data_IF_362370281460
#
_entry.id   IF_362370281460
#
_cell.length_a   1.000
_cell.length_b   1.000
_cell.length_c   1.000
_cell.angle_alpha   90.00
_cell.angle_beta   90.00
_cell.angle_gamma   90.00
#
_symmetry.space_group_name_H-M   'P 1'
#
loop_
_entity.id
_entity.type
_entity.pdbx_description
1 polymer ?
#
# COMPACT_ATOMS: atom_id res chain seq x y z
N UNK A 1 20.29 18.74 13.27
CA UNK A 1 19.97 18.49 11.73
C UNK A 1 20.04 19.79 11.50
N UNK A 2 20.79 20.12 10.16
CA UNK A 2 21.35 21.80 9.79
C UNK A 2 19.93 21.75 8.80
N UNK A 3 19.72 23.00 8.61
CA UNK A 3 18.39 23.76 7.30
C UNK A 3 18.36 22.58 6.29
N UNK A 4 19.52 22.03 5.48
CA UNK A 4 19.71 21.73 4.22
C UNK A 4 18.81 20.41 4.03
N UNK A 5 19.81 19.74 5.24
CA UNK A 5 19.01 17.92 5.75
C UNK A 5 17.75 18.16 6.75
N UNK A 6 16.98 18.92 6.91
CA UNK A 6 16.22 19.08 7.60
C UNK A 6 14.56 19.07 6.45
N UNK A 7 15.11 19.90 5.76
CA UNK A 7 14.17 20.59 4.28
C UNK A 7 14.09 18.80 3.64
N UNK A 8 15.21 18.73 3.09
CA UNK A 8 15.62 17.74 2.44
C UNK A 8 14.66 16.49 3.30
N UNK A 9 14.72 16.26 4.19
CA UNK A 9 14.10 15.08 5.14
C UNK A 9 12.30 15.25 4.81
N UNK A 10 11.70 16.51 4.78
CA UNK A 10 10.50 17.30 5.07
C UNK A 10 9.97 16.23 3.59
N UNK A 11 10.92 17.30 2.56
CA UNK A 11 10.56 16.40 1.27
C UNK A 11 10.53 14.92 0.62
N UNK A 12 11.42 14.36 1.52
CA UNK A 12 11.23 12.70 1.58
C UNK A 12 10.08 12.02 2.52
N UNK A 13 9.88 12.95 3.18
CA UNK A 13 8.43 12.66 3.56
C UNK A 13 7.02 12.81 3.31
N UNK A 14 6.62 14.12 2.62
CA UNK A 14 5.85 15.03 2.08
C UNK A 14 4.76 13.96 1.42
N UNK A 15 5.51 13.03 0.48
CA UNK A 15 4.44 12.50 -0.27
C UNK A 15 4.30 10.73 0.29
N UNK A 16 4.71 10.60 0.95
CA UNK A 16 4.82 9.52 2.25
C UNK A 16 3.79 9.43 3.48
N UNK A 17 3.07 10.85 3.65
CA UNK A 17 2.49 10.95 4.89
C UNK A 17 1.28 10.51 4.53
N UNK A 18 0.13 10.14 5.29
CA UNK A 18 -1.03 9.57 5.50
C UNK A 18 -1.60 11.08 6.06
N UNK A 19 -2.78 11.53 5.54
CA UNK A 19 -3.46 13.12 5.96
C UNK A 19 -4.66 12.63 6.74
N UNK A 20 -5.23 13.61 7.19
CA UNK A 20 -6.24 13.20 8.48
C UNK A 20 -7.41 13.47 7.78
N UNK A 21 -8.76 12.87 8.02
CA UNK A 21 -10.15 13.49 7.78
C UNK A 21 -10.67 14.28 8.38
N UNK A 22 -11.86 14.30 8.25
CA UNK A 22 -12.74 15.47 9.16
C UNK A 22 -12.79 14.91 10.54
N UNK A 23 -12.95 13.82 10.98
CA UNK A 23 -12.96 12.61 11.80
C UNK A 23 -11.92 12.27 12.90
N UNK A 24 -10.49 13.51 12.49
CA UNK A 24 -9.49 13.12 13.28
C UNK A 24 -8.91 11.23 12.61
N UNK A 25 -9.09 10.55 11.50
CA UNK A 25 -8.65 9.07 11.14
C UNK A 25 -7.86 9.62 10.07
N UNK A 26 -6.85 8.74 9.86
CA UNK A 26 -6.48 8.39 8.31
C UNK A 26 -7.12 8.69 7.23
N UNK A 27 -7.15 9.76 6.09
CA UNK A 27 -8.13 9.94 5.34
C UNK A 27 -7.83 8.82 4.25
N UNK A 28 -8.20 8.11 3.37
CA UNK A 28 -8.29 6.72 2.57
C UNK A 28 -8.58 7.28 1.28
N UNK A 29 -8.82 8.36 0.45
CA UNK A 29 -8.39 8.66 -0.94
C UNK A 29 -8.32 10.75 -0.56
N UNK A 30 -7.61 11.49 -1.43
CA UNK A 30 -7.81 12.68 -1.55
C UNK A 30 -8.96 14.10 -1.17
N UNK A 31 -10.00 13.59 -1.58
CA UNK A 31 -11.69 14.02 -1.47
C UNK A 31 -11.85 13.53 0.33
N UNK A 32 -10.97 13.05 0.67
CA UNK A 32 -11.40 12.42 2.19
C UNK A 32 -10.87 14.10 2.81
N UNK A 33 -9.38 14.15 2.79
CA UNK A 33 -8.19 14.95 3.41
C UNK A 33 -9.01 16.52 3.82
N UNK A 34 -9.07 16.67 5.13
CA UNK A 34 -9.46 17.40 6.29
C UNK A 34 -8.55 19.01 5.92
N UNK A 35 -9.06 19.77 5.07
CA UNK A 35 -8.48 21.09 5.38
C UNK A 35 -8.77 22.14 5.70
N UNK A 36 -7.83 23.12 6.24
CA UNK A 36 -8.50 23.76 7.13
C UNK A 36 -8.38 25.53 7.04
N UNK A 37 -8.90 26.50 6.56
CA UNK A 37 -8.77 27.45 6.23
C UNK A 37 -7.93 28.59 7.44
N UNK A 38 -6.61 28.94 7.19
CA UNK A 38 -6.15 29.66 7.94
C UNK A 38 -6.09 31.78 7.57
N UNK A 39 -6.61 31.58 6.47
CA UNK A 39 -6.42 32.54 6.05
C UNK A 39 -5.30 33.70 5.15
N UNK A 40 -4.68 34.26 4.60
CA UNK A 40 -3.64 34.88 4.46
C UNK A 40 -3.99 36.66 4.38
N UNK A 41 -2.35 37.15 4.15
CA UNK A 41 -2.59 38.37 4.51
C UNK A 41 -3.08 39.63 5.52
N UNK A 42 -4.23 39.83 5.33
CA UNK A 42 -5.08 40.65 6.16
C UNK A 42 -6.26 39.63 6.51
N UNK A 43 -6.67 38.78 6.07
CA UNK A 43 -7.64 37.21 6.40
C UNK A 43 -6.74 36.45 7.44
N UNK A 44 -5.40 36.72 7.55
CA UNK A 44 -4.83 35.67 8.15
C UNK A 44 -5.14 35.40 10.06
N UNK A 45 -5.86 34.55 9.98
CA UNK A 45 -6.31 34.32 11.38
C UNK A 45 -4.81 33.08 12.42
N UNK A 46 -4.34 33.44 13.23
CA UNK A 46 -3.18 33.18 13.94
C UNK A 46 -3.91 31.95 14.97
N UNK A 47 -5.03 32.44 15.84
CA UNK A 47 -5.69 31.58 16.22
C UNK A 47 -5.98 30.30 16.18
N UNK A 48 -6.02 29.75 14.83
CA UNK A 48 -6.34 28.24 14.20
C UNK A 48 -5.13 27.79 14.38
N UNK A 49 -3.73 28.66 13.66
CA UNK A 49 -2.67 27.87 13.83
C UNK A 49 -2.39 27.64 15.03
N UNK A 50 -2.47 28.50 15.90
CA UNK A 50 -2.10 28.32 17.42
C UNK A 50 -2.71 26.67 17.98
N UNK A 51 -4.08 27.12 17.70
CA UNK A 51 -5.24 26.05 18.02
C UNK A 51 -4.51 24.66 17.57
N UNK A 52 -4.47 24.47 16.44
CA UNK A 52 -3.70 23.26 15.76
C UNK A 52 -2.24 23.15 16.02
N UNK A 53 -1.24 24.18 15.94
CA UNK A 53 0.06 23.56 17.25
C UNK A 53 -0.13 23.44 18.05
N UNK A 54 -1.36 23.60 19.15
CA UNK A 54 -1.26 23.15 20.53
C UNK A 54 -1.62 22.06 20.89
N UNK A 55 -2.41 21.39 20.00
CA UNK A 55 -2.97 20.04 20.27
C UNK A 55 -2.35 19.15 19.65
N UNK A 56 -1.96 19.29 18.18
CA UNK A 56 -1.36 18.30 17.39
C UNK A 56 -0.44 17.55 17.68
N UNK A 57 0.85 18.76 17.86
CA UNK A 57 2.49 18.91 18.33
C UNK A 57 2.39 18.27 20.02
N UNK A 58 2.93 17.71 20.11
CA UNK A 58 3.07 17.74 22.07
C UNK A 58 4.24 18.45 22.69
N UNK A 59 5.55 18.76 21.60
CA UNK A 59 6.71 19.06 22.29
C UNK A 59 6.27 20.93 21.96
N UNK A 60 7.18 21.76 23.01
CA UNK A 60 6.68 23.38 22.85
C UNK A 60 7.91 23.65 21.37
N UNK A 61 8.65 22.97 21.00
CA UNK A 61 9.45 23.27 19.93
C UNK A 61 8.81 22.43 19.40
N UNK A 62 8.96 22.91 17.55
CA UNK A 62 8.98 22.26 16.23
C UNK A 62 9.95 22.72 15.43
N UNK A 63 9.67 21.70 14.11
CA UNK A 63 10.63 21.92 12.77
C UNK A 63 9.85 22.58 11.99
N UNK A 64 10.25 24.12 11.87
CA UNK A 64 9.96 24.91 10.58
C UNK A 64 10.60 24.35 9.46
N UNK A 65 10.13 24.24 8.19
CA UNK A 65 10.61 23.67 7.25
C UNK A 65 10.38 24.55 6.07
N UNK A 66 10.82 25.64 5.16
CA UNK A 66 10.40 26.89 4.36
C UNK A 66 11.61 26.35 2.90
N UNK A 67 12.69 26.29 3.71
CA UNK A 67 13.83 25.92 2.14
C UNK A 67 14.58 25.55 2.62
N UNK A 68 15.46 24.95 1.68
CA UNK A 68 16.97 24.51 2.13
C UNK A 68 17.64 25.38 2.87
N UNK A 69 17.26 26.65 3.16
CA UNK A 69 18.31 27.43 4.12
C UNK A 69 17.87 28.18 4.66
N UNK A 70 16.28 27.74 4.91
CA UNK A 70 15.54 28.80 5.68
C UNK A 70 14.32 27.37 6.24
N UNK A 71 14.82 26.42 7.13
CA UNK A 71 14.35 25.21 7.92
C UNK A 71 15.44 24.95 9.21
N UNK A 72 14.51 24.91 10.51
CA UNK A 72 14.96 25.17 11.86
C UNK A 72 13.98 24.63 13.05
N UNK A 73 14.70 24.01 13.82
CA UNK A 73 13.58 23.92 15.08
C UNK A 73 13.24 25.28 15.62
N UNK A 74 12.21 25.68 15.97
CA UNK A 74 11.72 26.75 16.77
C UNK A 74 10.50 26.22 17.10
N UNK A 75 9.99 27.55 18.77
CA UNK A 75 9.14 27.37 19.49
C UNK A 75 7.98 27.66 18.53
N UNK A 76 6.80 26.65 19.12
CA UNK A 76 5.30 27.02 18.11
C UNK A 76 4.78 28.33 18.21
N UNK A 77 5.03 29.22 19.26
CA UNK A 77 4.65 30.81 18.71
C UNK A 77 5.49 31.32 17.63
N UNK A 78 6.87 31.03 17.21
CA UNK A 78 7.88 31.58 16.62
C UNK A 78 6.92 30.54 14.82
N UNK A 79 6.88 29.45 15.15
CA UNK A 79 6.15 28.85 14.02
C UNK A 79 5.39 29.52 13.51
N UNK A 80 4.00 29.81 14.16
CA UNK A 80 2.82 30.49 13.81
C UNK A 80 2.70 32.38 13.33
N UNK A 81 3.73 32.35 14.08
CA UNK A 81 4.13 33.84 13.56
C UNK A 81 5.22 34.02 12.14
N UNK A 82 5.78 32.93 11.59
CA UNK A 82 6.70 33.08 10.49
C UNK A 82 5.74 32.69 9.37
N UNK A 83 4.46 31.55 10.07
CA UNK A 83 3.29 31.10 8.73
C UNK A 83 2.65 32.41 8.24
N UNK A 84 2.66 33.35 9.22
CA UNK A 84 1.39 34.82 8.75
C UNK A 84 2.65 35.18 7.70
N UNK A 85 3.51 35.45 8.22
CA UNK A 85 4.81 36.08 7.31
C UNK A 85 4.71 35.92 6.03
N UNK A 86 4.82 34.47 5.51
CA UNK A 86 5.59 33.69 4.38
C UNK A 86 4.20 32.84 3.51
N UNK A 87 3.12 32.90 4.16
CA UNK A 87 2.17 32.05 3.57
C UNK A 87 2.03 32.13 2.78
N UNK A 88 1.02 33.76 1.73
CA UNK A 88 1.19 33.79 0.75
C UNK A 88 2.33 34.25 -0.31
N UNK A 89 3.63 33.86 -0.08
CA UNK A 89 4.78 33.53 -0.87
C UNK A 89 5.07 32.34 -1.29
N UNK A 90 5.18 31.58 -0.07
CA UNK A 90 5.42 30.47 -0.38
C UNK A 90 4.78 28.94 0.79
N UNK A 91 4.95 28.06 0.07
CA UNK A 91 4.68 26.76 0.92
C UNK A 91 5.40 26.44 1.71
N UNK A 92 4.71 25.99 3.06
CA UNK A 92 5.96 25.78 4.37
C UNK A 92 5.29 23.78 4.95
N UNK A 93 6.25 23.68 5.95
CA UNK A 93 6.17 22.39 6.60
C UNK A 93 6.19 22.70 8.27
N UNK A 94 5.46 21.75 9.06
CA UNK A 94 6.04 22.07 10.53
C UNK A 94 5.83 20.14 10.61
N UNK A 95 6.90 19.76 11.05
CA UNK A 95 7.53 18.36 11.60
C UNK A 95 7.20 18.37 13.42
N UNK A 96 6.79 17.41 13.89
CA UNK A 96 7.44 17.26 15.17
C UNK A 96 9.10 16.94 15.59
N UNK A 97 9.80 16.43 16.81
CA UNK A 97 10.68 16.52 16.84
C UNK A 97 10.60 15.38 16.46
N UNK A 98 10.30 14.16 16.99
CA UNK A 98 9.97 12.24 16.44
C UNK A 98 9.60 12.30 15.36
N UNK A 99 9.17 12.91 14.14
CA UNK A 99 9.05 12.96 13.08
C UNK A 99 8.14 11.92 12.51
N UNK A 100 7.07 11.91 13.35
CA UNK A 100 5.93 11.05 13.13
C UNK A 100 4.35 11.90 12.99
N UNK A 101 4.83 13.29 12.89
CA UNK A 101 3.47 14.20 12.81
C UNK A 101 3.88 15.26 11.76
N UNK A 102 3.28 15.77 10.78
CA UNK A 102 3.67 16.79 9.87
C UNK A 102 2.31 17.82 9.68
N UNK A 103 2.35 18.80 9.16
CA UNK A 103 1.35 19.63 8.77
C UNK A 103 2.15 20.60 7.71
N UNK A 104 1.20 20.71 6.78
CA UNK A 104 1.69 21.83 5.73
C UNK A 104 0.67 22.61 4.80
N UNK A 105 1.01 23.37 5.01
CA UNK A 105 -0.03 24.94 4.69
C UNK A 105 1.12 25.69 3.24
N UNK A 106 -0.73 25.35 2.58
CA UNK A 106 -0.17 25.84 1.13
C UNK A 106 -0.24 27.24 0.86
N UNK A 107 0.41 28.28 -0.59
CA UNK A 107 0.27 29.25 -0.21
C UNK A 107 -0.82 30.26 -0.52
N UNK A 108 -2.23 29.02 -0.38
CA UNK A 108 -3.61 30.33 -0.56
C UNK A 108 -4.01 29.85 0.90
N UNK A 109 -3.33 30.17 1.80
CA UNK A 109 -3.93 30.13 2.97
C UNK A 109 -4.48 28.89 3.80
N UNK A 110 -4.40 27.63 3.07
CA UNK A 110 -4.85 26.53 4.08
C UNK A 110 -3.83 25.88 4.18
N UNK A 111 -3.96 24.44 5.61
CA UNK A 111 -3.49 23.94 5.68
C UNK A 111 -3.74 22.34 5.82
N UNK A 112 -3.10 21.53 5.74
CA UNK A 112 -3.44 20.23 6.49
C UNK A 112 -2.78 19.29 7.45
N UNK A 113 -3.00 18.48 8.11
CA UNK A 113 -2.16 17.80 9.20
C UNK A 113 -2.11 15.90 8.88
N UNK A 114 -1.01 15.23 9.45
CA UNK A 114 -1.41 14.29 8.97
C UNK A 114 -0.25 13.30 9.87
N UNK A 115 0.35 12.30 9.72
CA UNK A 115 1.17 11.33 10.59
C UNK A 115 2.32 11.17 9.34
N UNK A 116 3.50 11.16 9.71
CA UNK A 116 4.38 10.44 8.82
C UNK A 116 4.90 9.13 9.58
N UNK A 117 4.60 7.84 8.60
CA UNK A 117 4.56 6.75 8.67
C UNK A 117 6.19 6.16 8.23
N UNK A 118 6.67 5.55 8.70
CA UNK A 118 8.08 4.75 8.12
C UNK A 118 7.32 3.65 7.66
N UNK A 119 8.38 3.82 6.67
CA UNK A 119 8.13 2.55 5.46
C UNK A 119 9.72 1.67 5.18
N UNK A 120 9.88 1.24 6.14
CA UNK A 120 11.53 0.35 5.71
C UNK A 120 11.63 0.38 4.49
N UNK A 121 13.01 -0.25 3.72
CA UNK A 121 13.02 -1.08 2.35
C UNK A 121 12.78 -2.61 2.86
N UNK A 122 13.38 -3.22 3.87
CA UNK A 122 12.85 -4.12 4.38
C UNK A 122 12.15 -4.19 5.82
N UNK A 123 11.11 -5.51 5.88
CA UNK A 123 11.02 -5.22 7.52
C UNK A 123 10.48 -7.12 7.86
N UNK A 124 10.74 -7.69 9.16
CA UNK A 124 10.66 -8.63 9.72
C UNK A 124 8.84 -8.80 9.59
N UNK A 125 8.27 -9.88 9.02
CA UNK A 125 7.15 -10.40 8.77
C UNK A 125 6.40 -10.29 10.23
N UNK A 126 5.66 -9.93 10.83
CA UNK A 126 4.89 -9.61 12.57
C UNK A 126 4.77 -11.50 12.58
N UNK A 127 4.81 -11.31 13.80
CA UNK A 127 4.59 -12.77 14.04
C UNK A 127 2.86 -13.08 14.11
N UNK A 128 2.69 -14.39 14.01
CA UNK A 128 1.37 -14.61 14.13
C UNK A 128 0.43 -13.65 12.91
N UNK A 129 1.27 -12.94 11.84
CA UNK A 129 0.74 -12.76 10.53
C UNK A 129 0.13 -13.98 9.83
N UNK A 130 -1.05 -14.12 9.38
CA UNK A 130 -0.71 -15.24 8.42
C UNK A 130 -0.81 -14.35 7.10
N UNK A 131 0.10 -15.73 5.92
CA UNK A 131 -0.11 -15.11 4.43
C UNK A 131 -1.18 -14.60 3.89
N UNK A 132 -1.22 -13.82 3.71
CA UNK A 132 -2.21 -13.16 2.57
C UNK A 132 -1.91 -13.40 0.95
N UNK A 133 -2.97 -14.01 0.28
CA UNK A 133 -2.71 -14.77 -1.16
C UNK A 133 -4.01 -13.88 -2.02
N UNK A 134 -3.15 -13.79 -2.89
CA UNK A 134 -4.22 -12.66 -4.13
C UNK A 134 -3.96 -13.54 -5.16
N UNK A 135 -4.96 -13.85 -6.46
CA UNK A 135 -5.43 -14.34 -7.23
C UNK A 135 -5.73 -13.48 -8.11
N UNK A 136 -4.60 -12.35 -9.12
CA UNK A 136 -4.93 -11.89 -9.76
C UNK A 136 -5.77 -11.77 -11.47
N UNK A 137 -6.01 -11.77 -12.01
CA UNK A 137 -6.67 -11.71 -13.52
C UNK A 137 -6.59 -10.88 -14.48
N UNK A 138 -5.40 -11.12 -14.98
CA UNK A 138 -5.13 -10.15 -16.02
C UNK A 138 -5.83 -9.95 -17.43
N UNK A 139 -6.69 -8.56 -17.70
CA UNK A 139 -8.09 -9.03 -19.02
C UNK A 139 -7.78 -7.88 -19.96
N UNK A 140 -8.40 -8.67 -20.99
CA UNK A 140 -8.83 -7.46 -22.07
C UNK A 140 -10.20 -7.53 -22.10
N UNK A 141 -10.62 -6.58 -22.93
CA UNK A 141 -12.57 -6.67 -23.15
C UNK A 141 -12.83 -7.47 -24.49
N UNK A 142 -12.19 -8.79 -24.59
CA UNK A 142 -12.18 -9.57 -25.22
C UNK A 142 -13.04 -10.73 -24.61
N UNK A 143 -14.50 -10.79 -25.19
CA UNK A 143 -15.57 -11.53 -24.74
C UNK A 143 -15.45 -12.59 -24.64
N UNK A 144 -14.61 -13.31 -24.88
CA UNK A 144 -14.49 -15.10 -24.04
C UNK A 144 -13.65 -14.87 -23.15
N UNK A 145 -12.58 -13.75 -22.60
CA UNK A 145 -11.32 -13.92 -21.63
C UNK A 145 -12.35 -13.10 -20.98
N UNK A 146 -13.23 -11.96 -20.81
CA UNK A 146 -14.28 -11.50 -19.48
C UNK A 146 -15.31 -12.32 -19.08
N UNK A 147 -15.47 -13.47 -19.92
CA UNK A 147 -16.43 -14.80 -19.53
C UNK A 147 -15.31 -15.59 -18.11
N UNK A 148 -14.44 -15.62 -18.85
CA UNK A 148 -13.44 -17.05 -18.13
C UNK A 148 -12.87 -16.06 -16.74
N UNK A 149 -12.83 -14.76 -16.31
CA UNK A 149 -12.23 -14.00 -15.07
C UNK A 149 -13.16 -13.94 -14.35
N UNK A 150 -14.90 -13.88 -15.21
CA UNK A 150 -16.20 -13.70 -14.54
C UNK A 150 -16.28 -14.99 -13.74
N UNK A 151 -16.08 -16.18 -14.26
CA UNK A 151 -16.70 -17.18 -13.75
C UNK A 151 -15.74 -17.47 -12.12
N UNK A 152 -14.25 -17.31 -12.79
CA UNK A 152 -13.52 -17.97 -11.51
C UNK A 152 -13.42 -16.87 -10.32
N UNK A 153 -13.70 -15.59 -10.67
CA UNK A 153 -13.97 -14.62 -9.58
C UNK A 153 -15.02 -14.44 -8.99
N UNK A 154 -15.96 -15.53 -9.19
CA UNK A 154 -16.94 -15.97 -8.09
C UNK A 154 -16.34 -16.72 -7.08
N UNK A 155 -15.18 -17.45 -7.16
CA UNK A 155 -14.98 -18.59 -6.53
C UNK A 155 -13.61 -18.25 -5.83
N UNK A 156 -12.66 -17.02 -6.46
CA UNK A 156 -11.16 -16.49 -6.33
C UNK A 156 -11.19 -16.27 -4.70
N UNK A 157 -12.07 -15.76 -4.38
CA UNK A 157 -11.99 -14.91 -2.94
C UNK A 157 -12.13 -15.75 -1.81
N UNK A 158 -12.91 -17.10 -1.95
CA UNK A 158 -13.28 -18.13 -1.29
C UNK A 158 -11.94 -18.87 -0.97
N UNK A 159 -11.39 -19.33 -2.33
CA UNK A 159 -9.87 -20.06 -2.39
C UNK A 159 -9.03 -18.71 -1.45
N UNK A 160 -8.52 -17.95 -1.73
CA UNK A 160 -7.68 -17.17 -1.02
C UNK A 160 -7.99 -16.98 0.44
N UNK A 161 -9.48 -16.33 0.85
CA UNK A 161 -9.69 -16.80 2.03
C UNK A 161 -9.32 -18.02 3.19
N UNK A 162 -9.53 -19.02 2.26
CA UNK A 162 -9.30 -20.63 2.95
C UNK A 162 -7.49 -20.89 2.89
N UNK A 163 -6.83 -20.47 1.81
CA UNK A 163 -5.57 -19.78 2.08
C UNK A 163 -5.14 -19.10 3.14
N UNK A 164 -5.50 -17.82 3.42
CA UNK A 164 -5.23 -17.13 4.71
C UNK A 164 -4.97 -17.76 5.94
N UNK A 165 -3.77 -18.18 6.01
CA UNK A 165 -3.23 -19.03 7.35
C UNK A 165 -1.98 -18.42 7.25
N UNK A 166 -1.19 -19.08 8.40
CA UNK A 166 0.38 -19.12 9.01
C UNK A 166 1.22 -20.67 8.24
N UNK A 167 1.60 -20.07 7.19
CA UNK A 167 2.47 -21.27 6.71
C UNK A 167 4.11 -20.90 7.31
N UNK A 168 3.91 -20.20 8.12
CA UNK A 168 5.78 -19.86 8.23
C UNK A 168 6.38 -18.86 7.58
N UNK A 169 7.71 -19.04 7.68
CA UNK A 169 8.54 -18.49 6.45
C UNK A 169 8.32 -16.52 7.10
N UNK A 170 9.24 -16.08 5.70
CA UNK A 170 9.49 -14.66 5.57
C UNK A 170 8.18 -13.90 4.98
N UNK A 171 7.15 -14.78 4.06
CA UNK A 171 6.33 -14.00 3.42
C UNK A 171 5.31 -14.06 3.58
N UNK A 172 4.48 -12.52 3.43
CA UNK A 172 3.63 -11.83 4.07
C UNK A 172 2.64 -12.02 2.93
N UNK A 173 3.14 -11.82 1.77
CA UNK A 173 1.71 -11.78 0.50
C UNK A 173 2.19 -12.57 -0.61
N UNK A 174 1.58 -13.54 -1.20
CA UNK A 174 1.62 -14.25 -2.59
C UNK A 174 0.96 -14.05 -3.32
N UNK A 175 1.15 -12.94 -4.29
CA UNK A 175 0.79 -12.82 -6.00
C UNK A 175 0.26 -13.83 -7.07
N UNK A 176 -0.35 -14.34 -7.47
CA UNK A 176 -0.42 -14.91 -8.99
C UNK A 176 -1.42 -14.51 -9.37
N UNK A 177 -0.37 -13.93 -10.85
CA UNK A 177 -1.15 -13.26 -11.54
C UNK A 177 -1.42 -14.08 -12.73
N UNK A 178 -3.04 -14.56 -13.12
CA UNK A 178 -3.54 -15.42 -13.96
C UNK A 178 -3.33 -14.29 -15.54
N UNK A 179 -2.26 -15.00 -16.03
CA UNK A 179 -2.23 -14.04 -17.63
C UNK A 179 -3.54 -14.52 -18.61
N UNK A 180 -4.28 -14.09 -18.47
CA UNK A 180 -5.17 -13.71 -19.69
C UNK A 180 -5.50 -13.24 -21.09
N UNK A 181 -4.74 -12.52 -21.11
CA UNK A 181 -3.68 -11.55 -22.19
C UNK A 181 -2.82 -12.42 -22.97
N UNK A 182 -3.14 -13.34 -24.34
CA UNK A 182 -1.90 -13.90 -24.47
C UNK A 182 -0.54 -13.57 -25.10
N UNK A 183 -0.54 -11.81 -26.10
CA UNK A 183 0.71 -11.28 -26.16
C UNK A 183 1.08 -11.19 -24.77
N UNK A 184 0.82 -11.15 -23.75
CA UNK A 184 1.52 -10.45 -23.03
C UNK A 184 2.51 -11.63 -22.15
N UNK A 185 3.30 -10.86 -22.05
CA UNK A 185 4.97 -11.94 -21.08
C UNK A 185 4.43 -12.21 -19.58
N UNK A 186 4.72 -13.46 -19.05
CA UNK A 186 5.11 -13.89 -17.73
C UNK A 186 5.95 -13.72 -17.14
N UNK A 187 5.69 -13.19 -16.04
CA UNK A 187 6.73 -12.90 -14.90
C UNK A 187 7.16 -14.32 -14.33
N UNK A 188 8.22 -14.58 -14.03
CA UNK A 188 9.03 -15.55 -13.74
C UNK A 188 8.73 -15.03 -11.89
N UNK A 189 8.66 -16.31 -11.19
CA UNK A 189 8.85 -15.76 -9.44
C UNK A 189 9.99 -15.09 -8.96
N UNK A 190 9.30 -14.00 -8.62
CA UNK A 190 10.21 -13.24 -7.38
C UNK A 190 9.87 -12.93 -6.35
N UNK A 191 11.14 -12.98 -5.05
CA UNK A 191 10.40 -12.30 -3.85
C UNK A 191 11.15 -11.24 -3.46
N UNK A 192 10.02 -10.33 -3.43
CA UNK A 192 10.47 -8.89 -3.45
C UNK A 192 10.35 -8.49 -1.90
N UNK A 193 11.16 -7.85 -1.44
CA UNK A 193 11.10 -7.69 0.29
C UNK A 193 9.82 -6.11 0.35
N UNK A 194 10.12 -5.54 -0.87
CA UNK A 194 9.00 -4.20 -1.02
C UNK A 194 8.12 -3.91 -2.09
N UNK A 195 7.54 -3.88 -2.17
CA UNK A 195 6.58 -3.77 -3.52
C UNK A 195 5.69 -2.64 -3.00
N UNK A 196 6.12 -1.32 -3.98
CA UNK A 196 4.86 -0.16 -4.23
C UNK A 196 3.22 -0.81 -4.07
N UNK A 197 1.86 0.19 -3.33
CA UNK A 197 0.86 -0.14 -3.64
C UNK A 197 0.18 1.33 -4.31
N UNK A 198 0.56 1.45 -5.82
CA UNK A 198 -0.38 3.11 -6.01
C UNK A 198 -1.89 3.24 -5.56
N UNK A 199 -2.48 2.40 -5.25
CA UNK A 199 -4.34 2.31 -5.44
C UNK A 199 -4.02 2.70 -3.95
N UNK A 200 -3.23 2.32 -2.99
CA UNK A 200 -3.64 2.06 -1.22
C UNK A 200 -3.04 3.84 -1.09
N UNK A 201 -3.87 4.73 -0.40
CA UNK A 201 -3.79 6.04 0.58
C UNK A 201 -2.94 6.00 1.55
N UNK A 202 -2.70 4.73 2.25
CA UNK A 202 -2.47 4.22 3.67
C UNK A 202 -1.32 3.52 3.66
N UNK A 203 -1.71 2.51 2.79
CA UNK A 203 -0.47 1.36 2.68
C UNK A 203 0.33 1.62 1.67
N UNK A 204 1.17 2.47 1.53
CA UNK A 204 1.90 2.57 0.45
C UNK A 204 2.91 1.40 -0.30
N UNK A 205 2.84 0.30 0.82
CA UNK A 205 4.04 -0.85 0.42
C UNK A 205 3.41 -2.26 1.14
N UNK A 206 3.46 -3.18 0.35
CA UNK A 206 3.46 -4.43 0.42
C UNK A 206 5.15 -4.96 0.79
N UNK A 207 5.24 -6.20 1.64
CA UNK A 207 6.32 -6.71 2.17
C UNK A 207 6.85 -7.97 1.64
N UNK A 208 7.73 -8.55 1.80
CA UNK A 208 8.02 -10.19 1.50
C UNK A 208 7.08 -10.50 0.79
N UNK A 209 7.01 -10.10 -0.50
CA UNK A 209 5.94 -10.55 -1.70
C UNK A 209 6.27 -11.77 -2.59
N UNK A 210 6.06 -12.59 -2.67
CA UNK A 210 6.03 -13.54 -3.70
C UNK A 210 5.17 -13.08 -4.74
N UNK A 211 5.83 -13.07 -5.77
CA UNK A 211 5.17 -12.73 -6.86
C UNK A 211 5.63 -13.75 -8.29
N UNK A 212 4.16 -14.26 -9.09
CA UNK A 212 4.86 -14.45 -10.28
C UNK A 212 3.78 -14.22 -11.22
N UNK A 213 3.50 -15.02 -12.33
CA UNK A 213 2.44 -15.44 -13.31
C UNK A 213 2.65 -16.68 -14.18
N UNK A 214 0.99 -16.97 -14.17
CA UNK A 214 0.47 -18.12 -14.67
C UNK A 214 -0.11 -17.96 -15.77
N UNK A 215 0.19 -18.61 -17.08
CA UNK A 215 -0.39 -18.63 -18.14
C UNK A 215 -1.09 -19.77 -18.58
N UNK A 216 -2.12 -19.70 -18.87
CA UNK A 216 -3.21 -20.73 -19.23
C UNK A 216 -2.34 -21.31 -20.65
N UNK A 217 -2.59 -22.20 -21.42
CA UNK A 217 -3.05 -22.62 -22.50
C UNK A 217 -4.28 -22.29 -23.57
N UNK A 218 -4.43 -21.03 -23.80
CA UNK A 218 -5.14 -20.39 -24.41
C UNK A 218 -6.22 -21.53 -25.46
N UNK A 219 -5.67 -22.40 -26.56
CA UNK A 219 -6.62 -23.20 -26.73
C UNK A 219 -7.39 -24.34 -26.41
N UNK A 220 -6.61 -24.67 -25.59
CA UNK A 220 -7.16 -25.01 -24.16
C UNK A 220 -8.46 -24.74 -23.39
N UNK A 221 -8.59 -23.46 -22.88
CA UNK A 221 -9.52 -22.22 -22.79
C UNK A 221 -10.65 -22.58 -23.52
N UNK A 222 -10.06 -21.81 -24.69
CA UNK A 222 -11.64 -22.01 -25.63
C UNK A 222 -11.83 -23.20 -26.20
N UNK A 223 -11.74 -24.28 -25.09
CA UNK A 223 -12.59 -25.53 -25.68
C UNK A 223 -13.79 -25.69 -24.85
N UNK A 224 -13.46 -25.49 -23.56
CA UNK A 224 -14.06 -25.26 -22.48
C UNK A 224 -15.65 -24.46 -22.44
N UNK A 225 -16.53 -25.27 -21.96
CA UNK A 225 -17.69 -24.93 -22.61
C UNK A 225 -18.37 -24.39 -21.00
N UNK A 226 -18.29 -25.39 -20.00
CA UNK A 226 -18.90 -24.91 -18.89
C UNK A 226 -18.18 -23.88 -17.54
N UNK A 227 -18.88 -23.82 -16.68
CA UNK A 227 -18.18 -23.16 -15.31
C UNK A 227 -16.94 -24.28 -14.92
N UNK A 228 -17.76 -25.60 -14.84
CA UNK A 228 -16.97 -26.53 -13.91
C UNK A 228 -15.76 -26.74 -14.61
N UNK A 229 -15.81 -27.06 -15.97
CA UNK A 229 -15.06 -27.23 -17.10
C UNK A 229 -14.14 -26.50 -16.59
N UNK A 230 -13.91 -25.00 -16.54
CA UNK A 230 -13.46 -23.59 -16.33
C UNK A 230 -12.54 -23.37 -15.12
N UNK A 231 -13.46 -23.55 -13.98
CA UNK A 231 -12.65 -23.68 -13.20
C UNK A 231 -11.90 -24.40 -12.62
N UNK A 232 -12.40 -25.70 -13.12
CA UNK A 232 -11.38 -27.12 -12.54
C UNK A 232 -9.99 -26.81 -13.21
N UNK A 233 -9.69 -26.28 -14.43
CA UNK A 233 -8.88 -26.21 -15.29
C UNK A 233 -7.81 -24.89 -14.71
N UNK A 234 -8.37 -24.22 -14.55
CA UNK A 234 -7.32 -22.96 -13.55
C UNK A 234 -7.77 -23.05 -12.26
N UNK A 235 -8.11 -24.12 -11.86
CA UNK A 235 -7.18 -24.00 -10.42
C UNK A 235 -6.36 -25.24 -10.43
N UNK A 236 -6.38 -26.35 -11.29
CA UNK A 236 -5.71 -26.99 -11.40
C UNK A 236 -3.83 -26.34 -11.77
N UNK A 237 -4.37 -25.72 -12.61
CA UNK A 237 -3.46 -25.00 -13.40
C UNK A 237 -2.62 -24.11 -12.18
N UNK A 238 -3.18 -23.74 -11.28
CA UNK A 238 -2.78 -22.92 -10.36
C UNK A 238 -2.37 -23.12 -9.01
N UNK A 239 -2.92 -24.24 -8.85
CA UNK A 239 -2.38 -25.54 -7.61
C UNK A 239 -0.92 -25.97 -8.34
N UNK A 240 -0.72 -26.63 -9.88
CA UNK A 240 0.35 -27.22 -10.28
C UNK A 240 1.00 -25.90 -10.19
N UNK A 241 1.02 -24.66 -10.24
CA UNK A 241 2.10 -23.46 -10.44
C UNK A 241 2.87 -23.63 -9.39
N UNK A 242 2.13 -23.51 -8.07
CA UNK A 242 2.46 -23.15 -6.77
C UNK A 242 3.56 -24.66 -6.51
N UNK A 243 4.26 -25.56 -7.44
CA UNK A 243 5.18 -26.24 -7.22
C UNK A 243 6.83 -25.50 -7.21
N UNK A 244 6.39 -24.17 -7.73
CA UNK A 244 7.39 -22.93 -8.20
C UNK A 244 8.06 -22.61 -6.62
N UNK A 245 7.34 -22.64 -6.09
CA UNK A 245 7.24 -22.50 -4.42
C UNK A 245 8.41 -23.29 -3.74
N UNK A 246 8.27 -25.04 -4.21
CA UNK A 246 9.09 -25.54 -3.51
C UNK A 246 10.15 -25.15 -3.83
N UNK A 247 10.61 -25.37 -5.40
CA UNK A 247 11.28 -24.96 -6.18
C UNK A 247 12.36 -23.29 -5.58
N UNK A 248 12.01 -23.13 -5.15
CA UNK A 248 12.59 -21.19 -4.09
C UNK A 248 12.78 -21.07 -2.94
N UNK A 249 12.56 -22.61 -2.29
CA UNK A 249 12.03 -22.62 -0.72
C UNK A 249 13.40 -22.18 0.02
N UNK A 250 14.22 -22.55 -0.75
CA UNK A 250 15.75 -22.03 -0.31
C UNK A 250 15.60 -20.01 0.15
N UNK A 251 14.86 -19.77 -0.58
CA UNK A 251 14.59 -17.53 -0.19
C UNK A 251 13.54 -17.67 0.24
N UNK A 252 12.36 -18.59 0.54
CA UNK A 252 11.14 -18.40 1.72
C UNK A 252 11.22 -18.65 2.99
N UNK A 253 13.06 -18.68 3.40
CA UNK A 253 13.01 -18.72 4.74
C UNK A 253 12.09 -19.54 5.86
N UNK A 254 11.75 -20.81 5.32
CA UNK A 254 11.22 -21.76 6.38
C UNK A 254 9.72 -21.86 6.09
N UNK A 255 8.99 -20.79 4.77
CA UNK A 255 7.65 -21.41 4.42
C UNK A 255 7.50 -22.67 4.24
N UNK A 256 6.10 -23.49 4.81
CA UNK A 256 5.86 -24.98 4.78
C UNK A 256 5.15 -24.86 3.18
N UNK A 257 5.69 -25.05 2.46
CA UNK A 257 5.23 -25.24 0.97
C UNK A 257 4.19 -26.47 0.89
N UNK A 258 4.62 -27.49 1.97
CA UNK A 258 3.95 -28.90 1.77
C UNK A 258 2.18 -28.67 2.39
N UNK A 259 2.82 -27.87 3.58
CA UNK A 259 1.26 -27.37 4.38
C UNK A 259 -0.08 -26.39 3.38
N UNK A 260 0.95 -25.48 2.65
CA UNK A 260 0.32 -24.65 1.36
C UNK A 260 -0.57 -25.30 0.59
N UNK A 261 0.43 -26.58 0.29
CA UNK A 261 -0.45 -27.04 -1.25
C UNK A 261 -1.08 -28.23 -0.26
N UNK A 262 -1.30 -28.74 0.27
CA UNK A 262 -2.27 -29.31 0.65
C UNK A 262 -3.83 -28.34 1.18
N UNK A 263 -3.50 -27.49 2.10
CA UNK A 263 -4.43 -26.33 2.15
C UNK A 263 -5.34 -25.98 0.51
N UNK A 264 -4.31 -25.46 -0.31
CA UNK A 264 -4.83 -25.16 -1.35
C UNK A 264 -5.93 -26.37 -2.17
N UNK A 265 -5.52 -28.00 -2.24
CA UNK A 265 -6.31 -28.85 -2.26
C UNK A 265 -7.78 -28.80 -1.88
N UNK A 266 -7.43 -28.98 -0.75
CA UNK A 266 -8.59 -29.11 0.39
C UNK A 266 -9.75 -27.60 0.12
N UNK A 267 -9.09 -26.39 -0.53
CA UNK A 267 -9.32 -25.65 -0.50
C UNK A 267 -10.29 -25.93 -1.88
N UNK A 268 -9.74 -25.94 -2.88
CA UNK A 268 -10.10 -26.31 -4.30
C UNK A 268 -11.55 -27.62 -3.41
N UNK A 269 -11.43 -28.75 -2.95
CA UNK A 269 -12.45 -29.68 -2.74
C UNK A 269 -14.14 -29.21 -1.76
N UNK A 270 -13.60 -28.25 -1.48
CA UNK A 270 -14.61 -27.36 -0.34
C UNK A 270 -15.64 -26.52 -1.44
N UNK A 271 -14.94 -26.18 -2.21
CA UNK A 271 -15.49 -25.59 -3.51
C UNK A 271 -16.02 -26.39 -4.54
N UNK A 272 -16.17 -27.10 -4.35
CA UNK A 272 -16.99 -28.41 -5.37
C UNK A 272 -15.65 -29.33 -5.74
N UNK A 273 -14.00 -28.34 -6.53
CA UNK A 273 -13.65 -28.79 -7.60
C UNK A 273 -12.70 -30.16 -7.03
N UNK A 274 -12.14 -30.90 -7.70
CA UNK A 274 -11.44 -32.02 -7.10
C UNK A 274 -10.25 -31.96 -9.08
N UNK A 275 -9.00 -31.66 -8.21
CA UNK A 275 -7.96 -31.15 -8.82
C UNK A 275 -6.75 -31.86 -8.66
#
# INVERSE_FOLDING_TARGET
MDSKQLFRFYNSKFDLSNWIDEKGQLAQNEDEIKWFNCGINEDFNPKIINEILKSFFLEDEVYLCISANKSSLVKKSTAADEIGKILHKKELAIMDQSFTKIMFCSSDGIFKIGMIRNFPENRVKPSGEPLAVSFTANMTDSDYTSKVATIINKYICNLENELHKDYGGSMEHLWIDFQLIEEHKTYPFRFQKRVEIPTSFTEFYSYNVGHYSVRPDFVKMQMLSSEEEICSYVFELLYKSTQILEEKQKKLEGFNVTAFRLDFLSACKKLGYII
#
